data_IF_740351998951
#
_entry.id   IF_740351998951
#
_cell.length_a   1.000
_cell.length_b   1.000
_cell.length_c   1.000
_cell.angle_alpha   90.00
_cell.angle_beta   90.00
_cell.angle_gamma   90.00
#
_symmetry.space_group_name_H-M   'P 1'
#
loop_
_entity.id
_entity.type
_entity.pdbx_description
1 polymer ?
#
# COMPACT_ATOMS: atom_id res chain seq x y z
N UNK A 1 5.33 37.14 21.51
CA UNK A 1 4.59 38.23 21.20
C UNK A 1 3.78 38.27 19.99
N UNK A 2 4.77 37.86 19.05
CA UNK A 2 4.05 38.06 17.19
C UNK A 2 3.34 36.55 17.03
N UNK A 3 3.49 35.65 18.02
CA UNK A 3 2.37 34.35 17.74
C UNK A 3 1.14 34.33 17.48
N UNK A 4 0.78 35.77 18.64
CA UNK A 4 -0.60 35.73 18.97
C UNK A 4 -1.47 36.84 17.86
N UNK A 5 -0.43 37.81 17.15
CA UNK A 5 -0.80 38.75 15.56
C UNK A 5 -0.94 37.72 14.87
N UNK A 6 0.08 36.43 14.69
CA UNK A 6 -0.12 35.91 13.37
C UNK A 6 -1.33 34.97 13.53
N UNK A 7 -1.95 34.82 14.62
CA UNK A 7 -2.93 33.47 14.92
C UNK A 7 -4.13 34.24 15.17
N UNK A 8 -4.12 35.49 15.45
CA UNK A 8 -5.21 36.26 14.74
C UNK A 8 -6.04 36.69 13.56
N UNK A 9 -4.76 36.85 12.66
CA UNK A 9 -4.93 36.95 10.99
C UNK A 9 -5.18 35.91 10.53
N UNK A 10 -4.31 34.49 11.00
CA UNK A 10 -4.92 33.36 10.33
C UNK A 10 -6.59 33.25 10.58
N UNK A 11 -6.96 33.55 11.92
CA UNK A 11 -8.61 32.76 11.65
C UNK A 11 -9.40 33.61 11.03
N UNK A 12 -8.80 34.92 11.16
CA UNK A 12 -9.65 35.84 10.26
C UNK A 12 -9.65 35.99 8.52
N UNK A 13 -8.40 35.23 8.30
CA UNK A 13 -8.33 34.48 6.43
C UNK A 13 -9.64 33.49 6.56
N UNK A 14 -9.34 32.50 7.67
CA UNK A 14 -10.16 30.92 7.95
C UNK A 14 -11.44 31.61 7.79
N UNK A 15 -11.90 32.76 8.76
CA UNK A 15 -13.53 32.36 9.07
C UNK A 15 -13.79 33.03 7.88
N UNK A 16 -13.69 33.80 6.63
CA UNK A 16 -14.15 34.30 5.28
C UNK A 16 -14.78 33.38 4.85
N UNK A 17 -15.52 33.47 4.36
CA UNK A 17 -16.59 32.69 3.21
C UNK A 17 -15.60 32.18 2.38
N UNK A 18 -15.11 33.14 1.64
CA UNK A 18 -14.44 32.38 0.11
C UNK A 18 -13.34 31.54 0.29
N UNK A 19 -13.02 31.53 1.29
CA UNK A 19 -11.41 30.62 1.76
C UNK A 19 -12.33 29.40 1.82
N UNK A 20 -13.70 28.87 3.06
CA UNK A 20 -14.37 27.95 3.00
C UNK A 20 -14.39 27.44 1.74
N UNK A 21 -14.86 28.13 0.30
CA UNK A 21 -15.36 27.31 -0.71
C UNK A 21 -14.59 26.84 -1.41
N UNK A 22 -13.20 27.50 -1.35
CA UNK A 22 -11.93 26.83 -2.00
C UNK A 22 -11.50 25.62 -1.05
N UNK A 23 -11.24 25.71 0.03
CA UNK A 23 -11.31 24.56 0.98
C UNK A 23 -12.10 23.35 0.63
N UNK A 24 -13.29 23.62 0.22
CA UNK A 24 -14.60 22.47 0.15
C UNK A 24 -14.10 21.87 -1.32
N UNK A 25 -13.72 22.71 -1.95
CA UNK A 25 -13.49 22.15 -3.62
C UNK A 25 -12.04 21.48 -3.48
N UNK A 26 -10.88 22.26 -2.74
CA UNK A 26 -9.75 21.37 -2.34
C UNK A 26 -10.35 20.13 -1.86
N UNK A 27 -10.93 19.69 -0.77
CA UNK A 27 -11.52 18.99 0.11
C UNK A 27 -12.61 17.48 -0.96
N UNK A 28 -13.15 18.25 -1.87
CA UNK A 28 -13.81 17.83 -2.97
C UNK A 28 -13.16 16.80 -4.23
N UNK A 29 -11.91 17.31 -4.51
CA UNK A 29 -11.02 16.73 -5.57
C UNK A 29 -10.13 15.98 -4.56
N UNK A 30 -9.72 16.07 -3.33
CA UNK A 30 -8.57 15.23 -2.60
C UNK A 30 -9.35 13.66 -2.34
N UNK A 31 -10.79 14.11 -1.40
CA UNK A 31 -11.74 12.60 -1.95
C UNK A 31 -11.69 11.87 -3.63
N UNK A 32 -12.42 12.67 -4.53
CA UNK A 32 -12.48 12.28 -5.85
C UNK A 32 -10.95 10.91 -5.86
N UNK A 33 -9.45 11.57 -5.54
CA UNK A 33 -8.11 11.20 -6.39
C UNK A 33 -8.32 10.11 -5.22
N UNK A 34 -8.58 10.23 -4.13
CA UNK A 34 -8.28 9.30 -2.91
C UNK A 34 -9.17 7.97 -3.26
N UNK A 35 -10.41 8.52 -3.39
CA UNK A 35 -11.41 7.21 -4.41
C UNK A 35 -11.21 6.56 -5.54
N UNK A 36 -10.62 7.25 -6.41
CA UNK A 36 -10.08 6.24 -7.27
C UNK A 36 -8.96 6.08 -7.46
N UNK A 37 -7.79 5.97 -6.84
CA UNK A 37 -6.65 5.70 -6.25
C UNK A 37 -6.98 4.40 -5.39
N UNK A 38 -8.12 4.37 -4.22
CA UNK A 38 -8.89 3.08 -3.62
C UNK A 38 -8.92 2.19 -4.69
N UNK A 39 -10.03 2.26 -5.49
CA UNK A 39 -10.47 1.20 -6.52
C UNK A 39 -9.31 0.88 -7.52
N UNK A 40 -8.66 1.95 -7.80
CA UNK A 40 -7.74 1.00 -8.26
C UNK A 40 -6.71 -0.01 -7.80
N UNK A 41 -6.54 0.26 -6.78
CA UNK A 41 -5.69 -0.21 -5.72
C UNK A 41 -6.77 -1.65 -5.59
N UNK A 42 -7.94 -1.79 -4.89
CA UNK A 42 -8.42 -3.09 -5.04
C UNK A 42 -8.79 -3.89 -6.44
N UNK A 43 -8.92 -3.12 -7.52
CA UNK A 43 -9.04 -3.74 -8.69
C UNK A 43 -7.35 -4.34 -9.38
N UNK A 44 -6.43 -3.95 -8.71
CA UNK A 44 -5.06 -4.42 -9.47
C UNK A 44 -4.58 -5.40 -8.10
N UNK A 45 -5.21 -4.99 -6.88
CA UNK A 45 -4.84 -6.22 -6.29
C UNK A 45 -5.34 -7.63 -6.53
N UNK A 46 -6.91 -7.43 -6.61
CA UNK A 46 -7.77 -9.28 -7.14
C UNK A 46 -6.33 -9.56 -7.89
N UNK A 47 -6.17 -9.00 -9.18
CA UNK A 47 -5.77 -9.13 -10.25
C UNK A 47 -4.41 -9.62 -10.46
N UNK A 48 -3.21 -9.42 -9.22
CA UNK A 48 -1.92 -9.25 -9.25
C UNK A 48 -1.74 -10.54 -8.17
N UNK A 49 -2.28 -10.53 -7.45
CA UNK A 49 -1.58 -11.40 -5.90
C UNK A 49 -1.11 -12.79 -6.34
N UNK A 50 -1.83 -13.40 -7.74
CA UNK A 50 -1.17 -14.55 -8.11
C UNK A 50 0.44 -14.35 -8.88
N UNK A 51 0.11 -13.39 -9.79
CA UNK A 51 1.72 -12.77 -9.87
C UNK A 51 2.49 -12.38 -8.54
N UNK A 52 2.11 -11.67 -8.19
CA UNK A 52 3.32 -11.54 -6.47
C UNK A 52 3.72 -12.73 -5.61
N UNK A 53 2.61 -13.38 -5.81
CA UNK A 53 3.01 -15.23 -5.18
C UNK A 53 4.03 -15.87 -6.10
N UNK A 54 3.81 -15.87 -7.36
CA UNK A 54 4.67 -16.38 -8.49
C UNK A 54 5.90 -15.67 -8.29
N UNK A 55 6.18 -14.34 -8.20
CA UNK A 55 7.47 -13.70 -8.04
C UNK A 55 8.48 -13.68 -6.86
N UNK A 56 6.85 -13.95 -5.65
CA UNK A 56 8.01 -14.49 -4.33
C UNK A 56 8.32 -16.39 -3.97
N UNK A 57 7.82 -16.62 -4.57
CA UNK A 57 8.14 -18.42 -4.77
C UNK A 57 9.55 -18.02 -5.85
N UNK A 58 9.66 -17.29 -7.28
CA UNK A 58 10.65 -17.26 -8.25
C UNK A 58 12.01 -16.84 -7.34
N UNK A 59 11.71 -15.48 -6.64
CA UNK A 59 12.62 -15.06 -5.65
C UNK A 59 13.22 -16.09 -4.00
N UNK A 60 12.53 -16.77 -3.92
CA UNK A 60 12.98 -17.79 -2.96
C UNK A 60 13.67 -19.09 -3.64
N UNK A 61 13.47 -19.29 -4.25
CA UNK A 61 13.90 -20.71 -5.13
C UNK A 61 15.30 -20.15 -5.58
N UNK A 62 15.37 -18.76 -6.40
CA UNK A 62 16.57 -17.84 -6.64
C UNK A 62 17.22 -17.94 -5.48
N UNK A 63 17.14 -17.57 -4.37
CA UNK A 63 18.47 -17.58 -2.80
C UNK A 63 18.34 -19.07 -2.80
N UNK A 64 17.49 -20.05 -2.79
CA UNK A 64 17.94 -21.13 -2.60
C UNK A 64 18.72 -21.99 -3.57
N UNK A 65 19.04 -21.45 -4.69
CA UNK A 65 19.91 -22.19 -6.14
C UNK A 65 21.11 -21.47 -5.60
N UNK A 66 20.95 -20.22 -4.89
CA UNK A 66 22.68 -19.42 -5.07
C UNK A 66 23.09 -19.85 -4.11
N UNK A 67 22.69 -20.71 -3.21
CA UNK A 67 23.60 -21.84 -2.63
C UNK A 67 24.30 -21.49 -1.11
N UNK A 68 24.33 -19.81 -0.83
CA UNK A 68 25.12 -19.63 0.38
C UNK A 68 24.29 -19.08 1.66
N UNK A 69 23.69 -20.08 2.15
CA UNK A 69 22.81 -19.76 3.31
C UNK A 69 23.03 -21.01 3.90
N UNK A 70 23.02 -20.97 5.23
CA UNK A 70 21.99 -21.66 6.22
C UNK A 70 21.44 -23.05 5.91
N UNK A 71 21.92 -24.11 6.16
CA UNK A 71 20.92 -25.15 6.47
C UNK A 71 19.42 -25.18 6.69
N UNK A 72 19.58 -24.10 8.26
CA UNK A 72 18.69 -24.04 8.60
C UNK A 72 17.29 -23.00 7.72
N UNK A 73 17.98 -22.08 7.46
CA UNK A 73 17.62 -20.90 6.74
C UNK A 73 16.81 -21.82 5.81
N UNK A 74 17.49 -23.13 4.78
CA UNK A 74 17.23 -23.44 3.57
C UNK A 74 16.34 -23.77 3.54
N UNK A 75 16.06 -24.39 4.83
CA UNK A 75 14.48 -25.40 5.42
C UNK A 75 13.40 -24.86 5.49
N UNK A 76 13.65 -23.37 6.35
CA UNK A 76 12.76 -22.48 6.30
C UNK A 76 11.59 -21.89 4.95
N UNK A 77 13.12 -21.52 3.83
CA UNK A 77 12.58 -21.13 3.18
C UNK A 77 12.15 -21.92 2.42
N UNK A 78 12.20 -23.47 1.90
CA UNK A 78 11.53 -24.59 1.29
C UNK A 78 10.18 -24.83 1.70
N UNK A 79 10.11 -24.63 3.16
CA UNK A 79 8.70 -24.30 3.79
C UNK A 79 8.00 -23.45 3.31
N UNK A 80 8.43 -22.45 3.71
CA UNK A 80 7.62 -21.24 2.85
C UNK A 80 7.11 -21.14 1.70
N UNK A 81 8.29 -21.96 0.15
CA UNK A 81 7.89 -22.08 -1.23
C UNK A 81 6.54 -22.67 -0.96
N UNK A 82 6.55 -24.10 -0.25
CA UNK A 82 5.54 -24.73 -0.14
C UNK A 82 4.19 -23.82 0.09
N UNK A 83 3.96 -23.51 1.41
CA UNK A 83 2.90 -22.75 1.75
C UNK A 83 2.53 -21.59 0.76
N UNK A 84 3.20 -20.79 -0.34
CA UNK A 84 2.76 -20.25 -1.28
C UNK A 84 2.43 -20.65 -2.39
N UNK A 85 3.20 -22.00 -2.72
CA UNK A 85 2.34 -22.76 -3.77
C UNK A 85 1.18 -23.35 -3.61
N UNK A 86 1.11 -23.91 -2.66
CA UNK A 86 0.01 -24.09 -1.90
C UNK A 86 -1.79 -22.96 -1.92
N UNK A 87 -1.31 -21.99 -1.77
CA UNK A 87 -2.17 -21.27 -1.98
C UNK A 87 -2.74 -20.60 -3.66
N UNK A 88 -1.12 -20.77 -4.48
CA UNK A 88 -1.45 -21.05 -5.96
C UNK A 88 -2.22 -22.16 -6.57
N UNK A 89 -1.32 -23.14 -5.71
CA UNK A 89 -2.49 -24.34 -6.29
C UNK A 89 -4.08 -24.81 -6.49
N UNK A 90 -4.45 -24.34 -4.95
CA UNK A 90 -5.90 -23.64 -4.38
C UNK A 90 -6.44 -22.53 -4.56
N UNK A 91 -5.94 -21.63 -5.58
CA UNK A 91 -6.69 -20.50 -6.09
C UNK A 91 -6.99 -19.71 -4.80
N UNK A 92 -6.42 -19.80 -3.77
CA UNK A 92 -7.11 -19.20 -2.36
C UNK A 92 -5.92 -17.80 -2.12
N UNK A 93 -7.10 -16.55 -2.18
CA UNK A 93 -5.94 -15.62 -2.07
C UNK A 93 -5.58 -15.69 -0.53
N UNK A 94 -4.32 -15.15 -0.43
CA UNK A 94 -4.09 -15.54 1.32
C UNK A 94 -4.07 -14.38 2.04
N UNK A 95 -4.85 -13.15 1.65
CA UNK A 95 -5.36 -12.24 2.36
C UNK A 95 -6.88 -11.30 2.25
#
# INVERSE_FOLDING_TARGET
>A
MFAALVQNETLKIIRRKRFAVVMGILFAILAVVTYAQYRQLRFRAHRNWRAEIQQRVARYQETLRRGRINETWARSLRAEVNRLQFYLDHDIEPD
#
